data_IF_617918761033
#
_entry.id   IF_617918761033
#
_cell.length_a   1.000
_cell.length_b   1.000
_cell.length_c   1.000
_cell.angle_alpha   90.00
_cell.angle_beta   90.00
_cell.angle_gamma   90.00
#
_symmetry.space_group_name_H-M   'P 1'
#
loop_
_entity.id
_entity.type
_entity.pdbx_description
1 polymer ?
#
# COMPACT_ATOMS: atom_id res chain seq x y z
N UNK A 1 2.28 -2.04 -15.28
CA UNK A 1 2.61 -0.46 -14.69
C UNK A 1 3.58 -0.56 -13.36
N UNK A 2 4.20 0.58 -13.59
CA UNK A 2 5.48 0.62 -12.65
C UNK A 2 4.66 1.94 -11.53
N UNK A 3 4.17 1.48 -10.76
CA UNK A 3 3.74 2.36 -9.25
C UNK A 3 4.62 2.84 -8.25
N UNK A 4 4.78 4.06 -7.22
CA UNK A 4 5.01 4.26 -6.07
C UNK A 4 4.30 4.07 -5.04
N UNK A 5 4.46 3.71 -3.68
CA UNK A 5 3.94 3.84 -2.73
C UNK A 5 3.96 4.10 -1.33
N UNK A 6 3.83 5.22 -1.25
CA UNK A 6 3.98 5.90 0.12
C UNK A 6 3.87 5.24 1.34
N UNK A 7 4.75 5.51 2.21
CA UNK A 7 4.99 4.59 3.58
C UNK A 7 4.90 5.40 4.38
N UNK A 8 3.99 5.52 6.11
CA UNK A 8 4.02 6.71 7.06
C UNK A 8 4.42 5.32 8.29
N UNK A 9 4.71 6.29 9.30
CA UNK A 9 4.59 5.03 10.36
C UNK A 9 5.46 3.74 10.05
N UNK A 10 4.91 2.86 11.21
CA UNK A 10 5.32 1.58 11.51
C UNK A 10 6.00 1.20 9.43
N UNK A 11 5.34 1.34 8.72
CA UNK A 11 4.97 0.87 7.01
C UNK A 11 6.29 1.32 6.75
N UNK A 12 7.19 2.51 7.07
CA UNK A 12 8.75 2.77 6.79
C UNK A 12 9.46 1.91 7.50
N UNK A 13 9.49 1.91 8.36
CA UNK A 13 10.11 0.65 8.94
C UNK A 13 9.86 -1.02 8.59
N UNK A 14 9.20 -1.05 8.30
CA UNK A 14 8.87 -2.36 7.62
C UNK A 14 9.47 -2.34 5.91
N UNK A 15 8.99 -1.17 5.38
CA UNK A 15 9.61 -1.08 3.50
C UNK A 15 10.76 -0.41 3.63
N UNK A 16 11.90 0.61 5.25
CA UNK A 16 12.71 0.30 5.44
C UNK A 16 13.10 1.89 4.60
N UNK A 17 12.30 2.82 3.83
CA UNK A 17 11.88 3.84 3.37
C UNK A 17 10.37 4.65 3.59
N UNK A 18 10.28 5.91 3.04
CA UNK A 18 9.11 6.45 2.54
C UNK A 18 8.28 6.33 1.71
N UNK A 19 9.30 5.35 0.81
CA UNK A 19 8.29 4.91 -1.24
C UNK A 19 8.95 3.88 -0.89
N UNK A 20 8.03 2.80 -1.63
CA UNK A 20 8.39 1.30 -2.47
C UNK A 20 7.86 1.65 -3.40
N UNK A 21 8.73 1.22 -4.46
CA UNK A 21 8.15 0.87 -5.96
C UNK A 21 7.85 -0.72 -6.50
N UNK A 22 6.70 -0.49 -7.11
CA UNK A 22 5.93 -2.15 -6.80
C UNK A 22 5.62 -1.66 -8.71
N UNK A 23 5.86 -2.86 -9.40
CA UNK A 23 5.61 -3.44 -10.70
C UNK A 23 4.30 -4.28 -10.31
N UNK A 24 3.28 -3.75 -11.23
CA UNK A 24 1.83 -4.36 -10.99
C UNK A 24 1.44 -4.68 -12.45
N UNK A 25 0.78 -5.64 -12.79
CA UNK A 25 -0.45 -6.37 -14.28
C UNK A 25 -1.33 -4.16 -14.21
N UNK A 26 -1.34 -4.13 -15.18
CA UNK A 26 -2.15 -2.76 -15.71
C UNK A 26 -3.83 -2.66 -15.21
N UNK A 27 -4.49 -3.78 -15.02
CA UNK A 27 -5.71 -3.69 -14.65
C UNK A 27 -5.89 -4.04 -13.38
N UNK A 28 -4.33 -4.12 -12.42
CA UNK A 28 -4.40 -4.14 -10.94
C UNK A 28 -5.02 -3.57 -10.19
N UNK A 29 -5.62 -4.50 -9.19
CA UNK A 29 -6.52 -3.39 -7.86
C UNK A 29 -5.99 -3.28 -6.93
N UNK A 30 -6.72 -2.78 -5.65
CA UNK A 30 -5.96 -2.76 -4.18
C UNK A 30 -5.51 -3.70 -3.65
N UNK A 31 -6.82 -5.03 -4.06
CA UNK A 31 -6.08 -6.08 -3.50
C UNK A 31 -5.07 -6.74 -4.12
N UNK A 32 -4.95 -6.95 -5.56
CA UNK A 32 -3.39 -7.21 -5.99
C UNK A 32 -2.18 -6.49 -5.35
N UNK A 33 -2.01 -5.39 -4.78
CA UNK A 33 -1.50 -3.81 -4.80
C UNK A 33 -1.02 -5.08 -2.84
N UNK A 34 -2.07 -5.11 -2.43
CA UNK A 34 -1.95 -5.70 -0.76
C UNK A 34 -1.28 -7.13 -0.95
N UNK A 35 -1.74 -8.32 -1.76
CA UNK A 35 -1.41 -9.02 -1.94
C UNK A 35 0.32 -9.30 -1.98
N UNK A 36 0.63 -8.63 -3.54
CA UNK A 36 2.28 -8.11 -3.79
C UNK A 36 2.83 -7.58 -2.57
N UNK A 37 2.22 -6.70 -1.62
CA UNK A 37 3.31 -5.69 -0.84
C UNK A 37 3.30 -6.74 0.84
N UNK A 38 2.24 -7.28 0.79
CA UNK A 38 2.35 -8.97 1.73
C UNK A 38 3.22 -9.80 1.27
N UNK A 39 3.32 -9.88 0.00
CA UNK A 39 4.52 -11.10 -0.37
C UNK A 39 5.89 -10.67 -0.54
N UNK A 40 6.25 -9.34 -0.48
CA UNK A 40 7.32 -9.02 -0.34
C UNK A 40 7.90 -8.14 0.73
N UNK A 41 7.07 -7.86 1.64
CA UNK A 41 7.00 -7.65 3.15
C UNK A 41 6.36 -8.30 4.10
N UNK A 42 6.25 -9.49 4.72
CA UNK A 42 5.37 -10.16 5.13
C UNK A 42 4.89 -9.80 6.61
N UNK A 43 5.97 -8.92 7.19
CA UNK A 43 5.78 -8.25 8.47
C UNK A 43 4.41 -7.35 8.23
N UNK A 44 3.49 -6.76 7.35
CA UNK A 44 2.25 -6.36 7.34
C UNK A 44 1.36 -6.65 7.43
N UNK A 45 1.58 -8.21 7.05
CA UNK A 45 0.43 -9.10 8.12
C UNK A 45 0.23 -9.46 9.58
N UNK A 46 1.33 -9.08 10.25
CA UNK A 46 1.16 -8.80 11.60
C UNK A 46 0.71 -7.41 12.40
N UNK A 47 0.40 -6.83 11.53
CA UNK A 47 -0.24 -5.03 12.03
C UNK A 47 -1.89 -6.00 11.94
N UNK A 48 -2.37 -5.49 13.15
CA UNK A 48 -3.54 -5.51 13.32
C UNK A 48 -4.47 -4.98 12.57
N UNK A 49 -4.50 -3.51 11.67
CA UNK A 49 -4.82 -3.90 10.60
C UNK A 49 -4.06 -2.61 9.78
N UNK A 50 -4.36 -2.76 8.07
CA UNK A 50 -3.76 -1.49 7.51
C UNK A 50 -4.72 -0.94 6.25
N UNK A 51 -5.31 -0.19 5.80
CA UNK A 51 -5.79 0.44 4.68
C UNK A 51 -4.83 1.06 3.62
N UNK A 52 -5.28 0.95 2.56
CA UNK A 52 -4.37 1.46 1.22
C UNK A 52 -5.42 2.70 1.17
N UNK A 53 -4.92 4.05 0.84
CA UNK A 53 -5.68 5.31 0.08
C UNK A 53 -5.10 5.27 -1.07
N UNK A 54 -5.56 5.95 -2.12
CA UNK A 54 -5.40 5.99 -3.78
C UNK A 54 -6.29 7.46 -3.81
N UNK A 55 -5.37 8.16 -4.07
CA UNK A 55 -5.57 9.96 -4.45
C UNK A 55 -5.96 10.26 -3.33
N UNK A 56 -5.44 10.18 -1.50
CA UNK A 56 -5.95 10.82 -0.94
C UNK A 56 -7.58 10.33 -0.01
N UNK A 57 -7.79 9.29 -1.01
CA UNK A 57 -9.12 8.76 -0.57
C UNK A 57 -8.65 7.01 0.04
N UNK A 58 -9.53 6.13 0.64
CA UNK A 58 -9.58 5.04 1.18
C UNK A 58 -10.08 4.66 0.27
N UNK A 59 -9.03 3.22 -0.11
CA UNK A 59 -9.64 2.50 -1.68
C UNK A 59 -10.44 0.77 -1.09
N UNK A 60 -11.58 0.88 -1.36
CA UNK A 60 -11.94 -0.57 -1.40
C UNK A 60 -10.80 -1.62 -2.02
N UNK A 61 -11.36 -3.17 -1.93
CA UNK A 61 -10.33 -4.09 -2.53
C UNK A 61 -10.42 -4.41 -4.37
N UNK A 62 -11.95 -3.69 -4.49
CA UNK A 62 -12.22 -4.18 -5.91
C UNK A 62 -11.63 -3.04 -6.79
N UNK A 63 -11.46 -1.89 -6.23
CA UNK A 63 -10.96 -0.30 -6.88
C UNK A 63 -9.45 -0.47 -7.34
N UNK A 64 -9.71 -0.53 -8.91
CA UNK A 64 -8.66 -0.62 -9.79
C UNK A 64 -7.76 0.64 -9.95
N UNK A 65 -6.05 0.23 -9.79
CA UNK A 65 -5.16 1.16 -9.77
C UNK A 65 -4.62 1.60 -11.36
N UNK A 66 -4.30 2.79 -11.52
CA UNK A 66 -3.82 3.52 -12.27
C UNK A 66 -2.01 3.92 -12.03
N UNK A 67 -1.23 3.68 -13.24
CA UNK A 67 -0.04 3.84 -12.97
C UNK A 67 0.50 5.51 -12.00
N UNK A 68 -0.25 6.20 -12.41
CA UNK A 68 -0.54 8.01 -12.31
C UNK A 68 -1.21 8.30 -10.83
N UNK A 69 -2.05 6.99 -10.02
CA UNK A 69 -2.46 7.72 -8.79
C UNK A 69 -1.24 7.78 -8.02
N UNK A 70 -1.37 8.18 -6.86
CA UNK A 70 -1.11 8.56 -5.31
C UNK A 70 -1.41 7.82 -4.55
N UNK A 71 -0.60 6.46 -4.11
CA UNK A 71 -1.36 5.46 -3.40
C UNK A 71 -0.21 5.52 -2.25
N UNK A 72 -0.99 5.13 -1.01
CA UNK A 72 -0.40 5.06 0.37
C UNK A 72 -0.61 3.96 1.32
N UNK A 73 0.03 3.31 2.03
CA UNK A 73 0.28 2.26 3.15
C UNK A 73 -0.31 3.22 4.57
N UNK A 74 -1.75 2.85 4.62
CA UNK A 74 -2.08 3.59 6.35
C UNK A 74 -2.16 2.23 7.72
N UNK A 75 -1.05 2.38 8.08
CA UNK A 75 -0.68 1.25 9.14
C UNK A 75 -2.07 1.90 9.93
N UNK A 76 -1.90 1.42 11.25
CA UNK A 76 -2.60 1.97 12.27
C UNK A 76 -2.55 2.56 12.85
N UNK A 77 -3.52 3.54 13.10
CA UNK A 77 -3.19 4.96 14.06
C UNK A 77 -3.48 4.53 15.31
N UNK A 78 -1.73 4.90 15.94
CA UNK A 78 -1.69 5.14 17.52
C UNK A 78 -2.47 6.55 17.31
N UNK A 79 -3.46 6.98 17.42
CA UNK A 79 -3.99 8.31 17.87
C UNK A 79 -3.41 8.35 19.34
N UNK A 80 -3.41 9.98 19.51
CA UNK A 80 -2.89 10.57 20.62
C UNK A 80 -3.93 10.66 21.94
#
# INVERSE_FOLDING_TARGET
>A
MNINVLAFGIAKDIFGGSTVRLELANDATVYNLKYSLENQYPRLKQLASYMIAVNNEYALLGDTIHESDEIAVIPPVSGG
#
